data_IF_407446790119
#
_entry.id   IF_407446790119
#
_cell.length_a   1.000
_cell.length_b   1.000
_cell.length_c   1.000
_cell.angle_alpha   90.00
_cell.angle_beta   90.00
_cell.angle_gamma   90.00
#
_symmetry.space_group_name_H-M   'P 1'
#
loop_
_entity.id
_entity.type
_entity.pdbx_description
1 polymer ?
#
# COMPACT_ATOMS: atom_id res chain seq x y z
N UNK A 1 0.32 1.77 1.58
CA UNK A 1 0.76 3.02 0.96
C UNK A 1 -0.30 3.01 -0.21
N UNK A 2 -0.50 4.00 0.01
CA UNK A 2 -1.49 5.01 -1.24
C UNK A 2 -0.75 5.07 -2.55
N UNK A 3 -1.82 4.88 -3.70
CA UNK A 3 -1.85 5.17 -4.82
C UNK A 3 -2.35 6.43 -5.18
N UNK A 4 -3.10 6.89 -4.60
CA UNK A 4 -4.00 8.01 -4.93
C UNK A 4 -4.46 8.76 -3.27
N UNK A 5 -4.56 10.37 -3.49
CA UNK A 5 -4.81 10.62 -2.13
C UNK A 5 -6.31 10.27 -1.89
N UNK A 6 -7.28 9.97 -2.34
CA UNK A 6 -8.67 9.47 -1.57
C UNK A 6 -8.24 8.32 -0.90
N UNK A 7 -7.46 7.43 -0.82
CA UNK A 7 -6.92 6.09 -0.15
C UNK A 7 -6.15 6.82 1.20
N UNK A 8 -5.74 8.14 1.19
CA UNK A 8 -4.79 8.11 2.29
C UNK A 8 -5.12 8.14 3.65
N UNK A 9 -6.61 8.85 3.54
CA UNK A 9 -7.17 8.46 5.38
C UNK A 9 -7.11 7.14 5.37
N UNK A 10 -7.73 6.21 4.39
CA UNK A 10 -7.85 4.83 4.71
C UNK A 10 -6.51 4.30 5.11
N UNK A 11 -5.61 4.38 4.55
CA UNK A 11 -4.53 3.72 5.18
C UNK A 11 -4.10 4.18 6.49
N UNK A 12 -4.19 5.77 6.96
CA UNK A 12 -3.63 6.24 7.88
C UNK A 12 -4.74 5.45 9.16
N UNK A 13 -5.73 5.58 8.97
CA UNK A 13 -6.39 4.53 9.93
C UNK A 13 -6.41 3.02 10.37
N UNK A 14 -6.17 3.04 9.30
CA UNK A 14 -5.40 0.64 8.75
C UNK A 14 -4.41 0.68 10.01
N UNK A 15 -3.51 2.10 9.75
CA UNK A 15 -2.36 1.79 10.44
C UNK A 15 -2.61 1.97 11.78
N UNK A 16 -2.99 3.31 12.19
CA UNK A 16 -3.61 3.62 13.48
C UNK A 16 -4.26 2.29 14.31
N UNK A 17 -5.26 1.21 13.62
CA UNK A 17 -6.03 0.37 14.72
C UNK A 17 -5.68 -0.32 14.23
N UNK A 18 -4.32 -0.89 13.79
CA UNK A 18 -3.20 -2.21 13.89
C UNK A 18 -2.04 -1.82 14.66
N UNK A 19 -1.82 -0.28 15.69
CA UNK A 19 -0.79 0.01 16.49
C UNK A 19 -1.38 -0.04 18.06
N UNK A 20 -2.98 0.29 17.48
CA UNK A 20 -3.93 0.00 19.11
C UNK A 20 -4.52 -1.69 19.20
N UNK A 21 -4.01 -2.18 18.02
CA UNK A 21 -5.14 -3.66 18.58
C UNK A 21 -4.25 -4.64 18.82
N UNK A 22 -2.63 -4.47 19.67
CA UNK A 22 -1.83 -5.58 20.04
C UNK A 22 -1.65 -6.39 18.83
N UNK A 23 -2.40 -6.44 17.35
CA UNK A 23 -1.84 -7.08 16.36
C UNK A 23 -0.54 -7.68 16.24
N UNK A 24 0.34 -6.77 15.96
CA UNK A 24 1.84 -6.93 15.77
C UNK A 24 2.37 -7.59 17.15
N UNK A 25 1.88 -8.14 18.37
CA UNK A 25 2.59 -8.58 19.57
C UNK A 25 3.06 -10.08 19.36
N UNK A 26 2.42 -11.07 18.87
CA UNK A 26 2.33 -12.30 18.24
C UNK A 26 3.94 -12.17 17.13
N UNK A 27 4.19 -10.79 16.72
CA UNK A 27 4.99 -10.86 15.28
C UNK A 27 6.72 -10.05 15.87
N UNK A 28 7.20 -11.15 16.44
CA UNK A 28 8.94 -10.25 17.06
C UNK A 28 9.22 -9.60 16.38
N UNK A 29 9.29 -10.46 15.05
CA UNK A 29 10.20 -9.44 14.11
C UNK A 29 9.79 -8.41 13.31
N UNK A 30 8.49 -7.87 13.45
CA UNK A 30 8.06 -7.03 13.07
C UNK A 30 8.00 -5.45 14.05
N UNK A 31 8.52 -4.00 13.50
CA UNK A 31 9.03 -3.46 14.56
C UNK A 31 7.71 -2.59 14.63
N UNK A 32 7.09 -2.39 13.17
CA UNK A 32 5.32 -1.77 13.18
C UNK A 32 5.25 -1.93 11.66
N UNK A 33 3.84 -0.52 11.60
CA UNK A 33 3.47 -0.90 10.28
C UNK A 33 3.52 0.65 10.23
N UNK A 34 3.90 1.37 8.98
CA UNK A 34 3.80 2.86 8.54
C UNK A 34 2.57 3.27 7.55
N UNK A 35 2.34 4.41 7.52
CA UNK A 35 1.06 4.72 6.60
C UNK A 35 2.19 5.75 5.74
N UNK A 36 2.56 5.36 4.49
CA UNK A 36 2.95 6.18 2.87
C UNK A 36 1.70 6.60 2.50
N UNK A 37 1.33 8.15 2.63
CA UNK A 37 0.87 8.71 1.60
C UNK A 37 1.20 10.37 0.72
N UNK A 38 0.60 9.55 -0.32
CA UNK A 38 1.13 11.67 -1.50
C UNK A 38 -0.46 11.72 -1.43
N UNK A 39 0.02 13.42 -1.95
CA UNK A 39 -1.12 13.99 -2.26
C UNK A 39 -1.60 13.95 -3.51
N UNK A 40 -1.45 13.77 -4.26
CA UNK A 40 -1.57 13.50 -5.99
C UNK A 40 -3.11 13.21 -6.22
N UNK A 41 -4.06 13.47 -6.83
CA UNK A 41 -5.24 13.38 -7.11
C UNK A 41 -5.66 12.28 -8.65
N UNK A 42 -6.57 12.04 -8.65
CA UNK A 42 -7.16 10.89 -9.64
C UNK A 42 -6.69 11.51 -10.94
N UNK A 43 -6.88 12.98 -11.16
CA UNK A 43 -6.56 13.66 -12.49
C UNK A 43 -4.67 14.25 -12.47
N UNK A 44 -4.02 13.44 -11.83
CA UNK A 44 -2.29 13.80 -12.12
C UNK A 44 -2.25 12.97 -14.06
N UNK A 45 -1.29 13.53 -14.47
CA UNK A 45 -0.56 12.69 -15.68
C UNK A 45 0.04 11.13 -15.16
N UNK A 46 -0.46 10.34 -16.09
CA UNK A 46 0.01 9.29 -16.43
C UNK A 46 1.39 9.18 -16.65
N UNK A 47 2.27 9.74 -17.10
CA UNK A 47 3.43 10.30 -18.17
C UNK A 47 4.00 11.07 -17.60
N UNK A 48 5.60 11.54 -18.17
CA UNK A 48 6.51 12.71 -17.68
C UNK A 48 6.87 12.89 -16.38
N UNK A 49 7.85 13.68 -16.62
CA UNK A 49 8.52 13.73 -15.48
C UNK A 49 8.14 13.80 -13.61
N UNK A 50 6.87 13.78 -13.41
CA UNK A 50 6.40 13.91 -11.67
C UNK A 50 5.37 12.76 -11.97
N UNK A 51 5.06 12.19 -12.41
CA UNK A 51 4.75 10.91 -12.62
C UNK A 51 6.04 9.85 -12.80
N UNK A 52 7.04 10.05 -13.34
CA UNK A 52 7.81 9.52 -13.11
C UNK A 52 8.80 8.95 -11.92
N UNK A 53 8.98 10.59 -11.40
CA UNK A 53 9.35 11.06 -9.42
C UNK A 53 8.34 9.96 -8.64
N UNK A 54 7.19 10.14 -9.06
CA UNK A 54 5.98 9.43 -8.30
C UNK A 54 6.26 7.85 -8.27
N UNK A 55 6.11 7.35 -8.73
CA UNK A 55 6.34 6.18 -9.37
C UNK A 55 7.70 5.31 -8.74
N UNK A 56 8.82 6.21 -9.03
CA UNK A 56 10.32 5.66 -8.34
C UNK A 56 10.33 6.06 -6.86
N UNK A 57 9.75 7.08 -6.57
CA UNK A 57 9.60 6.70 -4.82
C UNK A 57 8.78 5.96 -3.60
N UNK A 58 7.69 5.75 -4.91
CA UNK A 58 6.47 4.28 -4.10
C UNK A 58 7.04 3.23 -4.39
N UNK A 59 7.87 2.77 -5.81
CA UNK A 59 8.13 1.83 -5.51
C UNK A 59 9.67 1.20 -4.54
N UNK A 60 10.52 2.31 -4.79
CA UNK A 60 11.56 2.62 -3.81
C UNK A 60 11.53 2.24 -2.84
N UNK A 61 10.18 2.63 -1.86
CA UNK A 61 9.63 2.42 -0.54
C UNK A 61 9.74 0.80 -0.49
N UNK A 62 8.01 0.69 -1.22
CA UNK A 62 8.06 -1.03 -1.59
C UNK A 62 8.92 -1.90 -1.55
N UNK A 63 10.44 -1.79 -2.27
CA UNK A 63 10.95 -2.43 -2.29
C UNK A 63 12.39 -2.71 -1.04
N UNK A 64 12.13 -1.75 -0.46
CA UNK A 64 13.44 -1.13 0.51
C UNK A 64 13.33 -2.82 1.57
N UNK A 65 14.80 -2.86 1.35
CA UNK A 65 15.06 -4.09 2.37
C UNK A 65 14.54 -4.15 4.16
N UNK A 66 14.58 -3.66 4.65
CA UNK A 66 13.27 -2.76 6.23
C UNK A 66 12.02 -2.94 5.94
N UNK A 67 11.41 -2.97 4.68
CA UNK A 67 9.78 -3.08 4.25
C UNK A 67 9.88 -4.63 3.49
N UNK A 68 9.23 -5.31 5.64
CA UNK A 68 8.88 -6.69 5.25
C UNK A 68 7.69 -7.12 3.82
N UNK A 69 6.98 -6.74 3.45
CA UNK A 69 5.85 -6.54 2.83
C UNK A 69 5.22 -4.74 2.91
N UNK A 70 4.41 -5.01 1.66
CA UNK A 70 3.62 -3.15 1.38
C UNK A 70 2.29 -3.60 0.98
N UNK A 71 1.36 -3.47 1.42
CA UNK A 71 -0.15 -3.17 0.77
C UNK A 71 -0.72 -1.61 -0.11
N UNK A 72 -0.53 -1.97 -1.35
CA UNK A 72 -1.01 -0.48 -2.07
C UNK A 72 -2.69 -0.63 -1.87
N UNK A 73 -3.21 0.27 -1.66
CA UNK A 73 -4.36 1.18 -1.15
C UNK A 73 -4.67 1.91 -2.74
N UNK A 74 -5.38 2.06 -3.34
CA UNK A 74 -6.33 3.04 -4.35
C UNK A 74 -7.49 3.11 -4.25
N UNK A 75 -8.26 3.74 -4.58
CA UNK A 75 -9.78 4.15 -4.92
C UNK A 75 -10.25 2.93 -6.02
N UNK A 76 -9.74 2.50 -6.73
CA UNK A 76 -10.39 1.76 -8.03
C UNK A 76 -10.49 2.95 -9.45
N UNK A 77 -10.08 3.41 -9.36
CA UNK A 77 -10.23 4.20 -10.72
C UNK A 77 -9.02 4.91 -11.46
N UNK A 78 -7.58 4.54 -10.05
CA UNK A 78 -6.20 5.02 -10.63
C UNK A 78 -4.99 4.61 -11.62
N UNK A 79 -4.70 5.45 -12.20
CA UNK A 79 -3.98 5.06 -13.07
C UNK A 79 -2.74 4.94 -12.95
N UNK A 80 -2.33 4.87 -11.90
CA UNK A 80 -0.88 4.14 -11.04
C UNK A 80 -1.36 2.42 -10.79
N UNK A 81 -1.37 1.53 -11.75
CA UNK A 81 -1.70 0.20 -11.54
C UNK A 81 0.08 -0.39 -11.41
N UNK A 82 -0.30 -1.39 -10.12
CA UNK A 82 0.71 -1.84 -9.61
C UNK A 82 1.44 -2.28 -10.98
N UNK A 83 0.41 -3.04 -11.58
CA UNK A 83 1.39 -4.32 -12.92
C UNK A 83 1.87 -3.10 -13.51
N UNK A 84 1.81 -2.16 -13.51
CA UNK A 84 2.59 -1.04 -14.37
C UNK A 84 3.98 -0.54 -13.50
N UNK A 85 3.74 -0.72 -12.46
CA UNK A 85 5.05 -0.25 -11.17
C UNK A 85 6.08 -1.36 -11.73
N UNK A 86 5.43 -2.95 -11.38
CA UNK A 86 6.14 -4.14 -11.80
C UNK A 86 6.68 -4.47 -12.96
N UNK A 87 6.24 -3.92 -14.18
CA UNK A 87 6.24 -4.43 -15.62
C UNK A 87 8.29 -3.10 -15.44
N UNK A 88 8.19 -2.41 -15.17
CA UNK A 88 8.85 -1.66 -15.65
C UNK A 88 10.47 -1.27 -14.59
N UNK A 89 9.55 -1.77 -13.24
CA UNK A 89 11.06 -1.88 -12.21
C UNK A 89 11.61 -3.23 -11.94
N UNK A 90 10.78 -4.66 -12.66
CA UNK A 90 11.41 -5.44 -12.29
C UNK A 90 10.73 -6.33 -11.13
N UNK A 91 10.79 -8.18 -11.15
CA UNK A 91 9.34 -8.48 -10.39
C UNK A 91 10.24 -9.17 -9.35
N UNK A 92 11.34 -9.01 -8.93
CA UNK A 92 11.93 -9.01 -7.62
C UNK A 92 11.34 -8.57 -6.12
N UNK A 93 10.71 -9.59 -5.67
CA UNK A 93 10.18 -9.29 -4.28
C UNK A 93 8.83 -8.57 -3.88
N UNK A 94 7.85 -9.42 -5.32
CA UNK A 94 6.85 -8.88 -5.40
C UNK A 94 5.46 -9.84 -4.53
N UNK A 95 6.12 -10.98 -4.25
CA UNK A 95 5.38 -11.53 -3.44
C UNK A 95 5.19 -11.46 -2.40
N UNK A 96 5.78 -10.47 -1.61
CA UNK A 96 5.42 -9.48 -0.62
C UNK A 96 4.62 -8.01 -1.26
N UNK A 97 3.70 -7.66 -2.09
CA UNK A 97 3.02 -7.08 -1.94
C UNK A 97 1.68 -6.97 -2.54
N UNK A 98 1.13 -6.77 -2.00
CA UNK A 98 -0.44 -6.81 -1.99
C UNK A 98 -1.38 -5.50 -2.73
N UNK A 99 -2.05 -5.61 -3.44
CA UNK A 99 -3.17 -4.64 -3.93
C UNK A 99 -4.33 -4.67 -3.65
N UNK A 100 -5.24 -3.32 -2.88
CA UNK A 100 -6.63 -3.12 -2.26
C UNK A 100 -7.17 -2.18 -3.06
N UNK A 101 -8.43 -2.00 -3.66
CA UNK A 101 -9.08 -0.78 -4.42
C UNK A 101 -9.97 -0.95 -2.87
N UNK A 102 -10.45 0.31 -2.53
CA UNK A 102 -11.46 0.75 -1.67
C UNK A 102 -13.24 0.09 -2.72
N UNK A 103 -13.20 0.51 -3.62
CA UNK A 103 -14.44 0.49 -5.17
C UNK A 103 -14.45 -1.33 -4.67
N UNK A 104 -13.24 -2.11 -4.75
CA UNK A 104 -13.68 -3.63 -5.11
C UNK A 104 -13.82 -4.11 -3.76
N UNK A 105 -13.32 -3.47 -2.32
CA UNK A 105 -13.19 -4.13 -1.11
C UNK A 105 -14.46 -3.55 -0.15
N UNK A 106 -15.61 -2.80 -1.26
CA UNK A 106 -16.89 -2.51 -0.62
C UNK A 106 -16.64 -0.99 0.32
N UNK A 107 -15.95 -0.05 -0.11
CA UNK A 107 -15.69 0.74 1.04
C UNK A 107 -14.71 1.33 2.06
N UNK A 108 -14.74 1.82 2.54
CA UNK A 108 -13.58 2.73 3.84
C UNK A 108 -13.56 1.98 4.56
N UNK A 109 -14.54 1.19 5.36
CA UNK A 109 -14.35 0.50 6.44
C UNK A 109 -13.66 -1.15 6.30
N UNK A 110 -14.34 -1.87 5.59
CA UNK A 110 -14.00 -2.97 4.74
C UNK A 110 -12.69 -3.08 4.14
N UNK A 111 -12.02 -1.80 3.53
CA UNK A 111 -10.74 -2.24 3.35
C UNK A 111 -10.03 -1.56 4.19
N UNK A 112 -10.27 -0.92 5.14
CA UNK A 112 -9.43 -0.76 6.62
C UNK A 112 -9.06 -2.55 7.38
N UNK A 113 -10.48 -3.08 6.82
CA UNK A 113 -10.43 -4.44 7.88
C UNK A 113 -9.78 -5.78 6.91
N UNK A 114 -9.90 -5.29 5.53
CA UNK A 114 -9.30 -6.27 4.83
C UNK A 114 -7.81 -5.79 4.89
N UNK A 115 -6.77 -4.44 5.09
CA UNK A 115 -5.58 -4.61 5.52
C UNK A 115 -4.99 -5.24 6.74
N UNK A 116 -5.75 -5.05 8.24
CA UNK A 116 -5.83 -5.85 8.79
C UNK A 116 -5.53 -7.40 8.66
N UNK A 117 -6.27 -7.91 7.79
CA UNK A 117 -6.27 -8.87 7.46
C UNK A 117 -5.45 -9.39 6.94
N UNK A 118 -5.00 -8.60 5.85
CA UNK A 118 -3.75 -8.84 5.07
C UNK A 118 -2.34 -8.94 6.09
N UNK A 119 -1.98 -8.24 7.20
CA UNK A 119 -1.13 -7.88 7.66
C UNK A 119 -0.86 -9.17 8.43
N UNK A 120 -1.94 -9.44 9.29
CA UNK A 120 -2.07 -10.86 10.09
C UNK A 120 -1.82 -12.25 9.31
N UNK A 121 -2.00 -12.37 7.93
CA UNK A 121 -1.58 -13.06 6.92
C UNK A 121 -0.03 -13.37 6.21
N UNK A 122 0.77 -12.51 6.18
CA UNK A 122 2.03 -12.20 5.66
C UNK A 122 2.75 -12.87 6.60
N UNK A 123 2.83 -13.33 7.89
CA UNK A 123 3.27 -13.81 8.28
C UNK A 123 2.84 -15.76 8.93
N UNK A 124 2.03 -15.83 8.07
CA UNK A 124 1.33 -17.63 8.05
C UNK A 124 2.06 -18.59 7.51
N UNK A 125 2.57 -18.43 6.27
CA UNK A 125 3.68 -19.14 5.46
C UNK A 125 5.26 -19.21 5.61
#
# INVERSE_FOLDING_TARGET
>A
MATVNRSATVIRRAASEIAASRLLEDYASVDGVVALAHGTGCGMANSGWGFDILDRVLWGHAIHPNVGATVFVGLGCEVMQIAGMQSHSGTAGTDRFHALTIQDTGGTRATIDAIKTHVALLHGA
#
